data_IF_144910512683
#
_entry.id   IF_144910512683
#
_cell.length_a   1.000
_cell.length_b   1.000
_cell.length_c   1.000
_cell.angle_alpha   90.00
_cell.angle_beta   90.00
_cell.angle_gamma   90.00
#
_symmetry.space_group_name_H-M   'P 1'
#
loop_
_entity.id
_entity.type
_entity.pdbx_description
1 polymer ?
#
# COMPACT_ATOMS: atom_id res chain seq x y z
N UNK A 1 7.47 25.06 11.86
CA UNK A 1 7.65 23.66 11.79
C UNK A 1 6.56 22.77 11.15
N UNK A 2 7.01 22.32 9.88
CA UNK A 2 6.69 21.47 9.10
C UNK A 2 6.06 20.11 8.97
N UNK A 3 5.01 19.32 9.40
CA UNK A 3 5.11 17.61 9.54
C UNK A 3 4.90 17.82 8.39
N UNK A 4 6.13 16.64 7.67
CA UNK A 4 6.30 16.25 6.18
C UNK A 4 5.64 14.93 6.05
N UNK A 5 4.14 14.30 6.12
CA UNK A 5 3.58 13.56 5.98
C UNK A 5 2.74 12.74 4.27
N UNK A 6 3.40 11.74 3.85
CA UNK A 6 2.73 11.16 2.73
C UNK A 6 1.84 9.96 2.47
N UNK A 7 0.72 9.79 1.91
CA UNK A 7 0.21 8.47 1.92
C UNK A 7 0.10 7.77 0.38
N UNK A 8 0.66 6.89 0.11
CA UNK A 8 0.33 6.16 -0.77
C UNK A 8 -0.39 5.38 -1.38
N UNK A 9 -1.24 5.46 -2.18
CA UNK A 9 -2.10 4.03 -2.35
C UNK A 9 -1.67 3.32 -3.77
N UNK A 10 -1.48 2.29 -3.83
CA UNK A 10 -0.76 1.27 -4.86
C UNK A 10 -1.88 0.14 -5.07
N UNK A 11 -1.96 0.10 -6.20
CA UNK A 11 -2.84 -1.57 -6.99
C UNK A 11 -1.80 -2.45 -7.51
N UNK A 12 -1.53 -3.36 -6.56
CA UNK A 12 -1.68 -4.74 -6.79
C UNK A 12 -2.34 -5.83 -7.11
N UNK A 13 -1.88 -7.17 -7.82
CA UNK A 13 -2.85 -7.95 -8.57
C UNK A 13 -2.82 -8.83 -7.35
N UNK A 14 -1.97 -9.23 -6.56
CA UNK A 14 -2.46 -10.35 -5.55
C UNK A 14 -1.23 -10.18 -4.00
N UNK A 15 -2.13 -10.53 -2.87
CA UNK A 15 -2.08 -10.70 -1.93
C UNK A 15 -0.64 -10.49 -1.19
N UNK A 16 0.32 -11.68 -2.21
CA UNK A 16 1.88 -11.86 -1.75
C UNK A 16 2.51 -10.57 -2.43
N UNK A 17 2.23 -10.14 -3.71
CA UNK A 17 2.73 -8.53 -4.25
C UNK A 17 2.57 -7.27 -3.16
N UNK A 18 1.46 -7.55 -2.46
CA UNK A 18 1.25 -6.72 -1.10
C UNK A 18 1.58 -6.60 -0.36
N UNK A 19 2.23 -7.56 0.28
CA UNK A 19 3.30 -7.90 1.66
C UNK A 19 4.46 -7.77 1.07
N UNK A 20 4.83 -8.04 0.12
CA UNK A 20 6.89 -7.46 -1.02
C UNK A 20 6.67 -6.09 -0.59
N UNK A 21 5.63 -5.62 -1.14
CA UNK A 21 5.76 -3.99 -1.43
C UNK A 21 6.19 -3.03 -0.14
N UNK A 22 4.57 -3.95 1.06
CA UNK A 22 4.92 -3.39 2.37
C UNK A 22 6.40 -3.65 3.45
N UNK A 23 6.91 -4.49 2.70
CA UNK A 23 8.19 -4.79 3.49
C UNK A 23 9.63 -4.38 2.41
N UNK A 24 9.61 -4.25 1.00
CA UNK A 24 10.17 -3.09 0.60
C UNK A 24 9.94 -1.34 0.89
N UNK A 25 8.67 -0.98 1.01
CA UNK A 25 8.83 0.56 2.09
C UNK A 25 9.81 0.44 3.39
N UNK A 26 9.58 -0.34 4.05
CA UNK A 26 10.00 -0.71 5.31
C UNK A 26 11.30 -0.59 5.01
N UNK A 27 12.22 -1.31 4.17
CA UNK A 27 13.42 -1.26 4.18
C UNK A 27 13.74 -0.46 3.56
N UNK A 28 13.20 0.67 2.48
CA UNK A 28 13.64 1.63 2.13
C UNK A 28 13.59 2.40 2.91
N UNK A 29 12.71 2.81 3.84
CA UNK A 29 12.70 4.02 5.10
C UNK A 29 13.89 4.03 6.03
N UNK A 30 15.09 2.96 5.99
CA UNK A 30 15.86 2.98 6.31
C UNK A 30 17.13 3.99 5.44
N UNK A 31 16.58 3.86 4.11
CA UNK A 31 17.99 4.81 3.66
C UNK A 31 17.11 5.97 2.98
N UNK A 32 16.17 6.12 3.17
CA UNK A 32 15.07 7.33 2.26
C UNK A 32 15.09 8.30 3.13
N UNK A 33 15.02 8.21 4.47
CA UNK A 33 15.18 8.95 5.98
C UNK A 33 13.56 9.38 6.23
N UNK A 34 12.96 8.52 5.58
CA UNK A 34 11.73 8.62 6.19
C UNK A 34 11.26 7.09 7.35
N UNK A 35 9.71 7.47 7.67
CA UNK A 35 9.20 6.34 8.55
C UNK A 35 7.70 6.23 8.44
N UNK A 36 7.52 4.23 8.15
CA UNK A 36 6.80 3.90 8.07
C UNK A 36 5.86 3.91 8.93
N UNK A 37 4.45 4.80 9.32
CA UNK A 37 3.78 5.01 10.74
C UNK A 37 2.62 4.01 10.36
N UNK A 38 2.17 3.55 9.30
CA UNK A 38 0.97 3.03 8.95
C UNK A 38 1.24 2.35 7.88
N UNK A 39 0.94 0.81 7.37
CA UNK A 39 0.53 0.54 6.83
C UNK A 39 -0.24 -0.97 6.55
N UNK A 40 -1.28 -0.53 5.55
CA UNK A 40 -2.12 -1.59 5.74
C UNK A 40 -2.41 -2.24 3.42
N UNK A 41 -3.69 -3.15 3.57
CA UNK A 41 -4.01 -3.73 2.45
C UNK A 41 -5.18 -4.02 2.41
N UNK A 42 -6.09 -4.12 1.49
CA UNK A 42 -7.39 -4.06 1.10
C UNK A 42 -7.98 -4.74 -0.25
N UNK A 43 -8.38 -5.78 0.15
CA UNK A 43 -9.04 -6.35 -1.25
C UNK A 43 -10.64 -5.17 -1.86
N UNK A 44 -9.87 -5.34 -2.81
CA UNK A 44 -11.08 -4.72 -3.85
C UNK A 44 -11.56 -5.97 -4.73
N UNK A 45 -12.57 -5.97 -5.06
CA UNK A 45 -13.23 -6.84 -5.45
C UNK A 45 -14.05 -5.66 -7.05
N UNK A 46 -13.99 -5.68 -8.16
CA UNK A 46 -14.98 -5.46 -9.33
C UNK A 46 -15.82 -6.45 -9.66
N UNK A 47 -17.23 -6.13 -9.36
CA UNK A 47 -17.93 -6.86 -9.60
C UNK A 47 -18.90 -6.18 -11.05
N UNK A 48 -19.81 -7.45 -11.90
CA UNK A 48 -20.64 -7.14 -13.14
C UNK A 48 -21.44 -7.95 -13.22
N UNK A 49 -23.04 -7.72 -12.66
CA UNK A 49 -24.01 -8.64 -13.12
C UNK A 49 -23.84 -9.55 -11.42
N UNK A 50 -23.55 -9.13 -10.71
CA UNK A 50 -23.41 -10.07 -9.87
C UNK A 50 -22.41 -11.12 -9.79
N UNK A 51 -21.58 -11.07 -10.87
CA UNK A 51 -19.84 -11.52 -11.07
C UNK A 51 -18.99 -10.86 -10.82
N UNK A 52 -18.02 -11.30 -10.03
CA UNK A 52 -16.37 -10.70 -9.76
C UNK A 52 -16.02 -11.16 -11.16
N UNK A 53 -15.51 -9.81 -11.68
CA UNK A 53 -15.04 -9.70 -12.78
C UNK A 53 -13.63 -9.34 -12.76
N UNK A 54 -13.03 -8.69 -11.74
CA UNK A 54 -11.51 -8.16 -11.80
C UNK A 54 -11.97 -8.65 -9.95
N UNK A 55 -10.40 -9.26 -9.43
CA UNK A 55 -9.99 -8.61 -7.92
C UNK A 55 -8.63 -8.40 -7.71
N UNK A 56 -8.28 -7.21 -7.30
CA UNK A 56 -7.09 -6.81 -6.66
C UNK A 56 -6.98 -6.02 -5.77
N UNK A 57 -5.64 -5.88 -4.70
CA UNK A 57 -5.30 -4.89 -3.77
C UNK A 57 -4.92 -3.80 -3.20
N UNK A 58 -5.52 -2.77 -2.63
CA UNK A 58 -4.75 -1.50 -2.43
C UNK A 58 -3.72 -1.60 -1.37
N UNK A 59 -2.61 -1.24 -1.64
CA UNK A 59 -1.67 -0.85 -0.37
C UNK A 59 -1.41 0.10 -0.22
N UNK A 60 -2.22 1.04 1.17
CA UNK A 60 -1.86 1.92 1.63
C UNK A 60 -0.81 2.15 2.46
N UNK A 61 0.16 2.92 2.33
CA UNK A 61 1.52 3.52 2.97
C UNK A 61 1.75 4.75 3.19
N UNK A 62 1.48 5.01 4.70
CA UNK A 62 1.68 6.58 5.24
C UNK A 62 2.96 6.42 5.53
N UNK A 63 3.93 7.46 5.55
CA UNK A 63 5.26 7.77 5.49
C UNK A 63 5.41 9.20 6.40
N UNK A 64 5.96 9.52 7.15
CA UNK A 64 6.41 10.41 8.08
C UNK A 64 8.25 10.97 8.11
N UNK A 65 8.47 12.02 7.31
CA UNK A 65 9.82 12.38 7.69
C UNK A 65 9.82 13.25 8.67
#
# INVERSE_FOLDING_TARGET
>A
MEIMKQTDEIKVSTDEEAKALIEKFKADSAHEGYEVISSSSTLKEKKSKGEVIESYYIVKIVKRW
#
